data_IF_725835795798
#
_entry.id   IF_725835795798
#
_cell.length_a   1.000
_cell.length_b   1.000
_cell.length_c   1.000
_cell.angle_alpha   90.00
_cell.angle_beta   90.00
_cell.angle_gamma   90.00
#
_symmetry.space_group_name_H-M   'P 1'
#
loop_
_entity.id
_entity.type
_entity.pdbx_description
1 polymer ?
#
# COMPACT_ATOMS: atom_id res chain seq x y z
N UNK A 1 13.78 -29.18 -14.49
CA UNK A 1 12.91 -27.88 -14.42
C UNK A 1 11.45 -28.62 -13.99
N UNK A 2 11.49 -28.37 -12.47
CA UNK A 2 9.73 -28.53 -12.08
C UNK A 2 8.71 -27.24 -12.48
N UNK A 3 7.87 -27.25 -13.29
CA UNK A 3 7.01 -26.10 -13.32
C UNK A 3 5.89 -26.01 -12.59
N UNK A 4 6.18 -25.11 -10.96
CA UNK A 4 5.15 -24.90 -10.27
C UNK A 4 3.77 -24.68 -11.15
N UNK A 5 2.55 -25.24 -10.43
CA UNK A 5 1.44 -24.77 -11.09
C UNK A 5 0.96 -23.25 -10.99
N UNK A 6 0.25 -23.08 -11.86
CA UNK A 6 -0.16 -21.80 -12.14
C UNK A 6 -0.93 -21.37 -11.16
N UNK A 7 -1.65 -22.20 -10.56
CA UNK A 7 -2.39 -21.86 -9.06
C UNK A 7 -1.66 -21.20 -7.98
N UNK A 8 -0.25 -21.72 -8.11
CA UNK A 8 0.40 -21.55 -6.99
C UNK A 8 1.70 -20.51 -7.43
N UNK A 9 2.03 -20.16 -8.65
CA UNK A 9 2.52 -18.95 -9.30
C UNK A 9 1.68 -17.48 -8.98
N UNK A 10 -0.22 -18.04 -9.21
CA UNK A 10 -0.83 -16.73 -8.52
C UNK A 10 -0.95 -15.88 -7.52
N UNK A 11 -0.69 -16.92 -6.65
CA UNK A 11 -0.70 -16.96 -4.96
C UNK A 11 0.63 -16.45 -4.32
N UNK A 12 1.69 -16.98 -5.14
CA UNK A 12 3.17 -15.86 -5.12
C UNK A 12 3.48 -14.80 -5.33
N UNK A 13 2.58 -14.49 -6.57
CA UNK A 13 2.90 -13.26 -7.08
C UNK A 13 2.07 -12.45 -6.45
N UNK A 14 0.92 -12.47 -5.86
CA UNK A 14 -0.39 -12.10 -5.10
C UNK A 14 0.47 -11.66 -3.16
N UNK A 15 1.19 -12.54 -2.89
CA UNK A 15 2.15 -12.27 -1.61
C UNK A 15 3.16 -11.32 -2.16
N UNK A 16 4.01 -11.24 -3.36
CA UNK A 16 4.61 -10.48 -3.50
C UNK A 16 4.02 -8.94 -3.74
N UNK A 17 3.29 -8.63 -4.23
CA UNK A 17 2.81 -7.56 -4.62
C UNK A 17 2.37 -6.88 -3.06
N UNK A 18 1.49 -7.80 -2.28
CA UNK A 18 1.58 -7.16 -0.43
C UNK A 18 2.75 -7.12 -0.02
N UNK A 19 3.89 -7.30 -0.59
CA UNK A 19 5.26 -7.44 0.22
C UNK A 19 5.86 -5.87 -0.20
N UNK A 20 5.82 -5.76 -1.68
CA UNK A 20 6.16 -4.77 -2.80
C UNK A 20 5.29 -3.39 -2.61
N UNK A 21 4.11 -3.77 -2.51
CA UNK A 21 3.14 -2.41 -2.59
C UNK A 21 2.90 -2.54 -0.74
N UNK A 22 3.11 -0.95 -0.52
CA UNK A 22 2.84 -0.86 0.92
C UNK A 22 0.91 -0.13 0.98
N UNK A 23 0.32 0.10 -0.08
CA UNK A 23 -0.87 0.16 -0.45
C UNK A 23 -1.12 -0.46 -0.95
N UNK A 24 -1.26 -2.06 -1.34
CA UNK A 24 -1.81 -3.18 -1.81
C UNK A 24 -3.34 -3.33 -1.17
N UNK A 25 -3.58 -3.20 -0.09
CA UNK A 25 -5.06 -3.10 0.26
C UNK A 25 -5.94 -2.01 -0.19
N UNK A 26 -5.42 -0.85 0.42
CA UNK A 26 -6.30 0.41 -0.48
C UNK A 26 -6.74 0.16 -1.86
N UNK A 27 -5.37 -0.19 -2.49
CA UNK A 27 -5.90 -0.27 -3.81
C UNK A 27 -6.41 -1.54 -4.07
N UNK A 28 -6.89 -2.97 -3.77
CA UNK A 28 -7.29 -3.71 -3.61
C UNK A 28 -9.13 -3.72 -3.43
N UNK A 29 -9.23 -2.98 -2.18
CA UNK A 29 -10.52 -2.18 -1.61
C UNK A 29 -11.07 -1.19 -2.75
N UNK A 30 -10.04 -0.12 -3.96
CA UNK A 30 -10.82 0.85 -4.32
C UNK A 30 -11.68 -0.47 -5.61
N UNK A 31 -10.42 -1.28 -6.20
CA UNK A 31 -11.39 -1.94 -6.96
C UNK A 31 -12.46 -2.79 -7.06
N UNK A 32 -12.71 -3.59 -5.60
CA UNK A 32 -13.76 -3.84 -5.45
C UNK A 32 -15.18 -2.88 -5.07
N UNK A 33 -14.81 -1.76 -5.06
CA UNK A 33 -15.52 -0.58 -5.08
C UNK A 33 -16.31 -0.64 -5.94
N UNK A 34 -15.24 -0.58 -7.09
CA UNK A 34 -15.83 -0.27 -8.33
C UNK A 34 -16.38 -1.45 -9.08
N UNK A 35 -15.52 -2.99 -8.41
CA UNK A 35 -16.70 -3.95 -9.31
C UNK A 35 -17.85 -4.16 -9.12
N UNK A 36 -17.98 -3.59 -7.13
CA UNK A 36 -19.17 -3.48 -6.63
C UNK A 36 -20.63 -3.09 -7.11
N UNK A 37 -19.79 -1.77 -7.49
CA UNK A 37 -21.02 -0.41 -7.95
C UNK A 37 -21.10 -0.65 -9.56
N UNK A 38 -20.09 -1.36 -10.21
CA UNK A 38 -20.51 -1.59 -12.37
C UNK A 38 -19.52 -0.05 -12.67
N UNK A 39 -18.21 0.07 -11.87
CA UNK A 39 -17.49 0.88 -12.44
C UNK A 39 -18.14 2.38 -12.20
N UNK A 40 -19.27 2.44 -11.41
CA UNK A 40 -19.14 4.25 -10.81
C UNK A 40 -18.06 4.27 -9.89
N UNK A 41 -17.53 5.17 -10.42
CA UNK A 41 -16.33 6.01 -9.67
C UNK A 41 -16.45 7.13 -8.84
N UNK A 42 -17.87 7.95 -9.18
CA UNK A 42 -18.42 8.43 -7.90
C UNK A 42 -18.33 7.44 -6.40
N UNK A 43 -19.34 6.83 -6.66
CA UNK A 43 -19.56 5.95 -5.08
C UNK A 43 -17.91 5.56 -4.67
N UNK A 44 -17.10 5.69 -5.14
CA UNK A 44 -16.35 4.94 -4.73
C UNK A 44 -14.55 6.44 -4.56
N UNK A 45 -15.40 7.51 -4.27
CA UNK A 45 -14.29 8.56 -4.07
C UNK A 45 -13.54 8.09 -2.97
N UNK A 46 -14.06 8.04 -1.58
CA UNK A 46 -13.09 7.37 -0.53
C UNK A 46 -12.45 6.46 -0.46
N UNK A 47 -12.59 5.90 -1.53
CA UNK A 47 -11.54 4.67 -1.58
C UNK A 47 -10.57 5.09 -2.11
N UNK A 48 -10.62 5.93 -3.16
CA UNK A 48 -9.69 6.46 -3.93
C UNK A 48 -8.78 7.79 -3.50
N UNK A 49 -9.62 8.03 -2.64
CA UNK A 49 -8.61 8.98 -1.25
C UNK A 49 -7.78 8.46 -0.66
N UNK A 50 -8.28 7.56 0.16
CA UNK A 50 -7.29 6.39 1.02
C UNK A 50 -6.18 6.33 0.49
N UNK A 51 -6.67 5.54 -1.11
CA UNK A 51 -5.02 4.92 -1.82
C UNK A 51 -4.20 6.01 -2.31
N UNK A 52 -5.06 7.06 -2.33
CA UNK A 52 -4.21 8.38 -2.83
C UNK A 52 -3.13 8.93 -1.34
N UNK A 53 -3.82 8.58 -0.50
CA UNK A 53 -3.47 9.37 1.00
C UNK A 53 -2.31 7.70 1.45
N UNK A 54 -2.68 7.01 0.97
CA UNK A 54 -1.39 5.88 1.68
C UNK A 54 -0.43 6.03 0.56
N UNK A 55 -0.72 6.16 -0.95
CA UNK A 55 0.59 6.54 -1.57
C UNK A 55 1.51 8.05 -1.47
N UNK A 56 1.00 9.09 -1.14
CA UNK A 56 1.65 10.09 -0.55
C UNK A 56 2.29 10.13 0.39
N UNK A 57 1.83 9.19 1.77
CA UNK A 57 2.57 8.84 2.95
C UNK A 57 4.07 8.33 2.86
N UNK A 58 3.68 7.17 1.74
CA UNK A 58 4.78 6.39 1.68
C UNK A 58 5.92 6.47 0.96
N UNK A 59 5.21 7.86 -0.68
CA UNK A 59 6.14 8.54 -1.16
C UNK A 59 7.02 9.73 -0.43
N UNK A 60 6.47 10.08 0.80
CA UNK A 60 6.93 11.14 2.02
C UNK A 60 8.32 10.51 2.78
N UNK A 61 7.71 8.72 3.02
CA UNK A 61 8.81 8.39 4.16
C UNK A 61 9.99 7.48 2.86
N UNK A 62 10.01 7.89 1.90
CA UNK A 62 10.50 6.88 0.49
C UNK A 62 11.80 8.28 0.55
N UNK A 63 11.26 9.92 0.31
CA UNK A 63 11.99 10.89 0.43
C UNK A 63 12.98 11.21 1.32
N UNK A 64 12.07 11.10 3.06
CA UNK A 64 13.18 10.77 3.62
C UNK A 64 14.53 10.03 4.24
N UNK A 65 14.06 8.86 3.37
CA UNK A 65 14.77 7.69 4.19
C UNK A 65 15.59 8.06 2.57
N UNK A 66 15.15 8.43 1.71
CA UNK A 66 16.60 8.81 0.60
C UNK A 66 17.36 9.66 1.58
N UNK A 67 16.48 10.84 1.44
CA UNK A 67 17.67 12.12 2.02
C UNK A 67 18.52 12.02 3.08
N UNK A 68 18.33 10.54 3.82
CA UNK A 68 19.20 10.15 4.72
C UNK A 68 20.28 8.85 4.66
N UNK A 69 20.18 8.61 3.24
CA UNK A 69 21.17 8.08 2.29
C UNK A 69 20.65 6.58 3.36
N UNK A 70 19.39 6.00 3.71
CA UNK A 70 19.20 5.38 4.22
C UNK A 70 18.81 3.70 2.59
N UNK A 71 19.08 3.07 2.64
CA UNK A 71 18.67 1.86 1.33
C UNK A 71 18.30 0.69 2.02
N UNK A 72 17.58 0.08 1.46
CA UNK A 72 16.43 0.55 0.70
C UNK A 72 15.71 1.18 1.23
N UNK A 73 14.80 2.24 -0.14
CA UNK A 73 14.47 3.34 0.44
C UNK A 73 13.11 2.98 0.39
N UNK A 74 12.56 1.68 0.38
CA UNK A 74 10.93 1.42 0.88
C UNK A 74 11.46 0.50 2.00
N UNK A 75 10.55 1.14 3.16
CA UNK A 75 10.63 0.36 4.90
C UNK A 75 10.54 -1.24 4.52
N UNK A 76 11.47 -2.29 5.13
CA UNK A 76 10.51 -3.66 5.60
C UNK A 76 8.83 -3.71 5.91
N UNK A 77 8.47 -5.08 5.15
CA UNK A 77 7.18 -5.11 5.96
C UNK A 77 6.93 -5.09 7.63
N UNK A 78 7.64 -5.42 8.18
CA UNK A 78 7.56 -5.21 9.61
C UNK A 78 7.80 -3.95 10.29
N UNK A 79 8.33 -2.93 9.35
CA UNK A 79 8.40 -1.91 10.30
C UNK A 79 7.05 -0.95 9.45
N UNK A 80 6.69 -1.13 8.23
CA UNK A 80 5.41 -0.15 8.13
C UNK A 80 4.54 0.16 8.80
N UNK A 81 4.37 -1.12 10.25
CA UNK A 81 3.21 -1.14 11.51
C UNK A 81 3.75 0.14 12.01
N UNK A 82 4.57 0.27 12.34
CA UNK A 82 5.58 1.14 13.22
C UNK A 82 5.36 2.62 12.87
N UNK A 83 6.11 2.49 11.52
CA UNK A 83 6.33 4.14 11.29
C UNK A 83 4.55 4.74 10.45
N UNK A 84 3.28 4.06 10.32
CA UNK A 84 1.91 4.46 10.30
C UNK A 84 1.91 4.51 11.44
N UNK A 85 1.96 3.80 12.66
CA UNK A 85 1.37 4.50 14.04
C UNK A 85 2.12 5.56 14.30
N UNK A 86 3.15 5.68 13.86
CA UNK A 86 4.28 6.84 14.50
C UNK A 86 3.40 8.32 13.96
N UNK A 87 3.16 7.94 12.53
CA UNK A 87 2.60 9.19 11.66
C UNK A 87 1.25 9.46 12.74
N UNK A 88 0.49 8.78 12.64
CA UNK A 88 -0.45 8.95 12.77
C UNK A 88 -1.13 9.68 14.50
N UNK A 89 0.20 9.08 15.40
CA UNK A 89 0.76 9.58 16.55
C UNK A 89 0.29 10.88 16.44
N UNK A 90 1.61 11.79 15.25
CA UNK A 90 2.22 13.00 15.03
C UNK A 90 0.64 13.54 14.32
N UNK A 91 -0.14 12.96 13.49
CA UNK A 91 -1.62 13.87 13.31
C UNK A 91 -2.24 13.97 14.29
N UNK A 92 -2.34 13.08 15.27
CA UNK A 92 -3.33 13.46 16.36
C UNK A 92 -3.33 14.50 17.34
N UNK A 93 -2.29 14.12 17.56
CA UNK A 93 -1.24 15.97 18.25
C UNK A 93 -1.25 17.41 17.81
N UNK A 94 -1.35 16.86 16.31
CA UNK A 94 -1.33 18.45 15.95
C UNK A 94 -2.73 18.92 15.45
N UNK A 95 -3.65 18.52 15.72
CA UNK A 95 -5.04 18.96 15.48
C UNK A 95 -5.21 19.38 17.17
#
# INVERSE_FOLDING_TARGET
>A
MAGTSLRTQSRENAADQAKKNPCHKEQQSSMKCLEDNGYDYDKCQNYFDNFKACKTFWVGVMRERLRKGIEPTMPAPEDREAIKAEHLRRKSVKT
#
